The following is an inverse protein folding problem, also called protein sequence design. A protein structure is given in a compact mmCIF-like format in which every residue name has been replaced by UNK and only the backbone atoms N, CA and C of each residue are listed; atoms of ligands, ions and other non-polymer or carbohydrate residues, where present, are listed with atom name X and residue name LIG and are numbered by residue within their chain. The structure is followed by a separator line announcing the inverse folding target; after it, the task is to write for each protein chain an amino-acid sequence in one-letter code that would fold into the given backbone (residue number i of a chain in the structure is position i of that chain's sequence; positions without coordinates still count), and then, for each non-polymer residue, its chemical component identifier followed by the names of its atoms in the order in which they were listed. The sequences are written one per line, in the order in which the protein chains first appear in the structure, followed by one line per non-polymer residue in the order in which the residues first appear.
data_IF_917240946219
#
_entry.id   IF_917240946219
#
_cell.length_a   1.000
_cell.length_b   1.000
_cell.length_c   1.000
_cell.angle_alpha   90.00
_cell.angle_beta   90.00
_cell.angle_gamma   90.00
#
_symmetry.space_group_name_H-M   'P 1'
#
loop_
_entity.id
_entity.type
_entity.pdbx_description
1 polymer ?
#
# COMPACT_ATOMS: atom_id res chain seq x y z
N UNK A 1 -5.72 -15.00 -14.22
CA UNK A 1 -4.71 -14.48 -12.80
C UNK A 1 -5.13 -14.99 -11.91
N UNK A 2 -4.74 -15.96 -10.94
CA UNK A 2 -5.24 -16.27 -9.41
C UNK A 2 -4.43 -15.56 -8.58
N UNK A 3 -5.53 -14.60 -8.13
CA UNK A 3 -5.03 -13.70 -6.90
C UNK A 3 -4.44 -14.55 -5.76
N UNK A 4 -3.40 -14.24 -4.69
CA UNK A 4 -3.51 -14.73 -3.62
C UNK A 4 -4.19 -14.89 -2.84
N UNK A 5 -5.18 -16.12 -2.50
CA UNK A 5 -6.14 -15.90 -1.18
C UNK A 5 -6.06 -15.34 -0.01
N UNK A 6 -6.46 -14.21 0.07
CA UNK A 6 -6.59 -14.05 1.44
C UNK A 6 -7.64 -14.74 2.30
N UNK A 7 -6.66 -14.96 3.44
CA UNK A 7 -7.56 -15.96 4.67
C UNK A 7 -9.06 -15.62 4.74
N UNK A 8 -9.95 -15.79 4.95
CA UNK A 8 -11.61 -15.73 5.73
C UNK A 8 -11.47 -15.06 6.92
N UNK A 9 -10.70 -14.64 7.69
CA UNK A 9 -10.67 -14.63 8.90
C UNK A 9 -10.03 -13.10 8.60
N UNK A 10 -9.32 -12.72 8.05
CA UNK A 10 -8.73 -11.25 7.86
C UNK A 10 -9.77 -10.50 6.81
N UNK A 11 -10.82 -10.80 6.06
CA UNK A 11 -12.12 -9.82 5.52
C UNK A 11 -12.76 -9.30 6.84
N UNK A 12 -12.97 -8.24 6.86
CA UNK A 12 -13.59 -7.88 7.72
C UNK A 12 -15.46 -7.97 7.53
N UNK A 13 -15.96 -8.52 8.20
CA UNK A 13 -17.21 -8.71 8.69
C UNK A 13 -18.35 -7.99 9.12
N UNK A 14 -19.42 -7.42 8.16
CA UNK A 14 -20.81 -6.87 8.94
C UNK A 14 -20.92 -7.50 10.70
N UNK A 15 -20.85 -5.91 11.95
CA UNK A 15 -21.23 -6.68 13.01
C UNK A 15 -20.49 -7.57 14.38
N UNK A 16 -19.31 -7.21 13.52
CA UNK A 16 -17.73 -7.90 13.76
C UNK A 16 -17.10 -6.98 15.17
N UNK A 17 -17.33 -7.26 16.22
CA UNK A 17 -16.36 -6.36 17.44
C UNK A 17 -15.23 -6.39 17.20
N UNK A 18 -14.60 -7.21 16.71
CA UNK A 18 -12.72 -7.14 17.04
C UNK A 18 -12.84 -6.69 15.12
N UNK A 19 -12.13 -6.26 14.64
CA UNK A 19 -11.20 -6.05 13.06
C UNK A 19 -10.40 -6.53 12.62
N UNK A 20 -9.75 -7.19 11.90
CA UNK A 20 -8.81 -7.65 11.45
C UNK A 20 -8.04 -6.57 11.47
N UNK A 21 -6.31 -6.47 11.15
CA UNK A 21 -5.32 -5.75 10.67
C UNK A 21 -5.69 -5.18 9.42
N UNK A 22 -5.21 -4.10 9.09
CA UNK A 22 -5.55 -3.34 7.34
C UNK A 22 -3.97 -4.45 6.60
N UNK A 23 -4.71 -4.81 5.81
CA UNK A 23 -3.71 -5.34 4.86
C UNK A 23 -4.18 -4.81 2.97
N UNK A 24 -2.93 -4.56 3.09
CA UNK A 24 -3.19 -4.22 1.38
C UNK A 24 -2.52 -5.23 0.45
N UNK A 25 -3.66 -4.86 -0.28
CA UNK A 25 -3.26 -6.08 -1.82
C UNK A 25 -2.43 -5.14 -2.84
N UNK A 26 -1.32 -5.19 -3.37
CA UNK A 26 0.08 -3.93 -4.28
C UNK A 26 1.10 -4.59 -4.32
N UNK A 27 1.72 -3.70 -5.13
CA UNK A 27 3.26 -4.17 -5.05
C UNK A 27 4.47 -3.31 -4.36
N UNK A 28 5.20 -3.76 -4.04
CA UNK A 28 6.32 -3.50 -3.20
C UNK A 28 6.93 -2.93 -4.37
N UNK A 29 7.28 -1.62 -3.50
CA UNK A 29 8.63 -1.01 -4.42
C UNK A 29 10.05 -0.21 -3.35
N UNK A 30 11.16 -0.37 -4.31
CA UNK A 30 12.39 -0.11 -3.48
C UNK A 30 11.62 1.44 -3.11
N UNK A 31 12.87 2.36 -2.20
CA UNK A 31 12.73 3.22 -1.80
C UNK A 31 12.97 4.16 -3.00
N UNK A 32 14.44 3.91 -3.67
CA UNK A 32 14.82 4.07 -4.73
C UNK A 32 14.16 4.72 -6.26
N UNK A 33 12.96 3.72 -6.11
CA UNK A 33 11.87 3.79 -7.20
C UNK A 33 10.79 5.03 -6.97
N UNK A 34 10.70 4.97 -5.71
CA UNK A 34 9.99 5.65 -5.16
C UNK A 34 10.62 7.31 -5.52
N UNK A 35 11.84 7.15 -5.00
CA UNK A 35 12.56 9.11 -5.55
C UNK A 35 12.75 9.24 -6.68
N UNK A 36 12.12 8.36 -7.74
CA UNK A 36 11.91 8.57 -9.06
C UNK A 36 10.89 9.08 -9.52
N UNK A 37 9.89 9.22 -8.77
CA UNK A 37 8.67 10.41 -8.63
C UNK A 37 8.83 11.53 -9.11
N UNK A 38 8.09 12.61 -9.82
CA UNK A 38 8.79 14.08 -10.27
C UNK A 38 8.64 14.79 -9.04
N UNK A 39 7.53 14.25 -8.14
CA UNK A 39 7.19 15.15 -7.41
C UNK A 39 8.81 14.83 -6.20
N UNK A 40 9.73 13.86 -6.57
CA UNK A 40 10.51 13.81 -5.24
C UNK A 40 11.80 14.60 -6.00
N UNK A 41 11.57 15.31 -7.78
CA UNK A 41 12.68 15.75 -8.19
C UNK A 41 13.17 16.75 -7.46
N UNK A 42 12.42 17.38 -6.86
CA UNK A 42 13.01 18.54 -6.09
C UNK A 42 13.35 18.18 -4.82
N UNK A 43 13.37 17.13 -4.39
CA UNK A 43 13.65 16.57 -2.68
C UNK A 43 15.39 16.64 -3.15
N UNK A 44 16.17 16.53 -2.17
CA UNK A 44 17.72 16.18 -1.79
C UNK A 44 17.49 14.91 -1.77
N UNK A 45 18.71 13.96 -2.63
CA UNK A 45 18.99 12.92 -2.82
C UNK A 45 18.89 12.02 -1.31
N UNK A 46 18.24 10.44 -1.25
CA UNK A 46 17.97 10.15 -0.12
C UNK A 46 19.62 9.90 0.68
N UNK A 47 19.28 9.84 1.44
CA UNK A 47 20.89 9.57 2.84
C UNK A 47 20.92 8.16 2.52
N UNK A 48 22.15 7.35 2.73
CA UNK A 48 22.16 6.45 2.60
C UNK A 48 21.27 5.16 3.54
N UNK A 49 21.31 6.32 4.84
CA UNK A 49 20.09 5.54 6.09
C UNK A 49 19.13 6.48 6.15
N UNK A 50 18.07 6.48 5.69
CA UNK A 50 17.17 7.57 5.96
C UNK A 50 16.47 7.07 7.37
N UNK A 51 15.98 8.34 8.03
CA UNK A 51 15.53 8.31 9.23
C UNK A 51 13.59 8.07 8.70
N UNK A 52 13.32 7.10 9.93
CA UNK A 52 11.68 7.05 10.06
C UNK A 52 10.97 8.33 9.82
N UNK A 53 11.51 9.61 10.23
CA UNK A 53 10.71 10.91 10.34
C UNK A 53 10.85 11.20 8.92
N UNK A 54 12.23 10.68 7.86
CA UNK A 54 11.98 11.01 6.63
C UNK A 54 11.71 10.25 5.74
N UNK A 55 11.42 9.11 6.28
CA UNK A 55 10.11 8.29 5.15
C UNK A 55 9.34 8.47 5.55
N UNK A 56 8.92 8.98 6.96
CA UNK A 56 7.15 8.96 7.14
C UNK A 56 6.66 10.62 6.10
N UNK A 57 7.45 11.36 6.00
CA UNK A 57 7.54 12.61 5.19
C UNK A 57 7.51 12.03 3.96
N UNK A 58 8.23 11.50 3.19
CA UNK A 58 8.22 11.18 1.92
C UNK A 58 6.94 10.44 1.44
N UNK A 59 6.28 8.86 2.65
CA UNK A 59 4.99 8.97 2.30
C UNK A 59 4.43 9.56 2.33
N UNK A 60 3.96 10.75 3.21
CA UNK A 60 2.68 11.44 3.32
C UNK A 60 3.08 12.48 1.54
N UNK A 61 3.82 12.72 1.32
CA UNK A 61 4.25 14.08 0.24
C UNK A 61 3.75 12.22 -0.71
N UNK A 62 4.34 11.36 -1.22
CA UNK A 62 3.76 10.44 -2.65
C UNK A 62 2.01 10.39 -2.30
N UNK A 63 1.68 9.83 -1.14
CA UNK A 63 0.48 10.04 -0.91
C UNK A 63 -0.36 11.19 -1.42
N UNK A 64 -0.24 12.42 -1.23
CA UNK A 64 -1.07 13.77 -1.28
C UNK A 64 -0.62 13.51 -3.05
N UNK A 65 0.55 13.03 -3.59
CA UNK A 65 0.20 13.59 -5.08
C UNK A 65 0.02 12.76 -6.00
N UNK A 66 -0.35 11.25 -5.29
CA UNK A 66 -0.68 10.17 -5.58
C UNK A 66 -2.55 9.78 -5.76
N UNK A 67 -3.07 10.62 -4.58
CA UNK A 67 -4.15 11.15 -4.87
C UNK A 67 -4.84 12.48 -5.60
N UNK A 68 -3.89 13.18 -5.94
CA UNK A 68 -4.37 14.54 -6.91
C UNK A 68 -3.94 14.19 -8.16
N UNK A 69 -2.91 13.59 -8.27
CA UNK A 69 -2.26 13.20 -10.01
C UNK A 69 -2.58 12.14 -10.70
N UNK A 70 -2.77 10.88 -9.58
CA UNK A 70 -2.46 9.87 -11.21
C UNK A 70 -3.19 8.61 -10.45
N UNK A 71 -3.24 8.31 -9.31
CA UNK A 71 -4.27 6.91 -8.66
C UNK A 71 -4.84 6.87 -7.29
N UNK A 72 -6.05 6.42 -6.52
CA UNK A 72 -6.23 6.69 -5.70
C UNK A 72 -5.40 5.20 -5.21
N UNK A 73 -4.41 5.32 -5.20
CA UNK A 73 -3.44 4.48 -4.65
C UNK A 73 -2.74 5.14 -3.33
N UNK A 74 -2.44 4.07 -2.55
CA UNK A 74 -1.72 3.95 -1.12
C UNK A 74 -0.53 3.90 -1.22
N UNK A 75 0.77 4.82 -1.08
CA UNK A 75 1.97 3.99 -0.41
C UNK A 75 1.63 3.93 1.07
N UNK A 76 2.28 2.63 1.23
CA UNK A 76 2.15 2.36 2.21
C UNK A 76 3.11 1.53 3.35
N UNK A 77 3.55 1.76 4.29
CA UNK A 77 4.96 1.40 4.98
C UNK A 77 4.31 -0.08 5.51
N UNK A 78 5.16 -1.20 4.55
CA UNK A 78 4.64 -2.71 5.28
C UNK A 78 6.09 -3.10 5.66
N UNK A 79 5.89 -3.23 7.28
CA UNK A 79 7.08 -3.86 8.02
C UNK A 79 6.96 -5.49 7.48
N UNK A 80 8.47 -5.55 7.17
CA UNK A 80 8.97 -7.02 6.93
C UNK A 80 9.94 -7.03 7.87
N UNK A 81 10.41 -8.99 7.84
CA UNK A 81 10.45 -9.63 8.84
C UNK A 81 12.36 -9.21 8.65
N UNK A 82 12.74 -8.39 7.92
CA UNK A 82 14.29 -8.61 7.29
C UNK A 82 14.90 -6.99 7.92
N UNK A 83 14.37 -6.27 8.35
CA UNK A 83 14.48 -4.89 8.78
C UNK A 83 14.73 -3.71 7.29
N UNK A 84 14.18 -4.41 6.52
CA UNK A 84 14.21 -3.31 5.46
C UNK A 84 12.60 -2.94 4.88
N UNK A 85 12.01 -1.38 5.52
CA UNK A 85 10.66 -1.29 5.14
C UNK A 85 10.36 -1.19 3.41
N UNK A 86 9.63 -2.12 3.22
CA UNK A 86 8.81 -2.31 1.97
C UNK A 86 7.66 -1.06 2.10
N UNK A 87 8.08 0.22 0.94
CA UNK A 87 7.09 0.33 0.51
C UNK A 87 6.02 -0.37 -0.71
N UNK A 88 5.06 -0.28 -0.27
CA UNK A 88 3.99 -0.89 -0.95
C UNK A 88 2.59 0.29 -1.93
N UNK A 89 2.34 0.06 -3.46
CA UNK A 89 1.13 0.28 -3.86
C UNK A 89 0.37 -0.42 -4.06
N UNK A 90 -0.56 0.51 -3.04
CA UNK A 90 -2.02 -0.52 -2.28
C UNK A 90 -2.77 0.08 -3.42
N UNK A 91 -3.44 -0.89 -3.81
CA UNK A 91 -4.25 -1.14 -4.91
C UNK A 91 -5.52 -1.39 -4.44
N UNK A 92 -5.99 -1.98 -3.43
CA UNK A 92 -7.44 -2.24 -2.70
C UNK A 92 -6.42 -2.73 -1.24
N UNK A 93 -7.49 -3.10 -0.59
CA UNK A 93 -7.11 -3.92 1.19
C UNK A 93 -8.08 -4.70 1.15
N UNK A 94 -8.00 -5.81 2.27
CA UNK A 94 -9.20 -6.27 2.98
C UNK A 94 -10.55 -5.94 2.88
N UNK A 95 -10.37 -4.88 3.41
CA UNK A 95 -11.89 -3.89 3.44
C UNK A 95 -12.37 -3.59 2.55
N UNK A 96 -11.34 -3.27 1.14
CA UNK A 96 -12.39 -3.01 -0.17
C UNK A 96 -12.22 -4.35 -0.98
N UNK A 97 -11.85 -5.08 -1.15
CA UNK A 97 -11.87 -6.25 -1.89
C UNK A 97 -12.76 -6.67 -2.75
N UNK A 98 -14.52 -6.07 -2.55
CA UNK A 98 -15.45 -6.26 -3.19
C UNK A 98 -15.17 -5.31 -4.42
N UNK A 99 -14.67 -4.75 -3.97
CA UNK A 99 -14.43 -3.41 -4.78
C UNK A 99 -13.83 -3.68 -6.52
N UNK A 100 -12.83 -4.38 -6.18
CA UNK A 100 -11.93 -4.83 -6.96
C UNK A 100 -12.33 -5.58 -8.47
N UNK A 101 -13.39 -5.93 -8.73
CA UNK A 101 -14.14 -6.50 -9.99
C UNK A 101 -15.31 -5.22 -10.89
N UNK A 102 -15.58 -3.62 -9.93
CA UNK A 102 -16.02 -2.89 -10.52
C UNK A 102 -15.01 -1.51 -10.87
N UNK A 103 -13.99 -1.91 -10.45
CA UNK A 103 -12.67 -0.82 -10.89
C UNK A 103 -12.11 -0.58 -11.91
N UNK A 104 -12.58 -0.53 -13.37
CA UNK A 104 -11.63 -0.25 -14.56
C UNK A 104 -10.41 0.46 -14.36
N UNK A 105 -10.19 1.40 -12.92
CA UNK A 105 -8.90 2.35 -12.66
C UNK A 105 -7.99 1.27 -12.12
N UNK A 106 -8.20 -0.19 -11.46
CA UNK A 106 -7.66 -0.68 -10.90
C UNK A 106 -6.79 -1.61 -12.10
N UNK A 107 -7.58 -2.48 -12.94
CA UNK A 107 -6.81 -3.09 -13.99
C UNK A 107 -5.57 -2.10 -14.70
N UNK A 108 -5.98 -0.26 -15.33
CA UNK A 108 -5.01 0.35 -15.74
C UNK A 108 -3.82 0.69 -14.42
N UNK A 109 -4.50 0.57 -13.64
CA UNK A 109 -3.02 0.81 -12.58
C UNK A 109 -2.25 -0.58 -12.23
N UNK A 110 -2.92 -1.84 -12.09
CA UNK A 110 -1.96 -2.87 -12.21
C UNK A 110 -1.17 -2.96 -13.70
N UNK A 111 -1.13 -2.62 -14.61
CA UNK A 111 -0.44 -2.30 -16.10
C UNK A 111 0.72 -1.55 -15.99
N UNK A 112 0.17 -0.15 -15.62
CA UNK A 112 1.31 1.35 -15.14
C UNK A 112 2.16 0.45 -14.17
N UNK A 113 1.90 0.29 -13.05
CA UNK A 113 3.05 -0.06 -12.05
C UNK A 113 3.88 -1.44 -12.70
N UNK A 114 3.48 -2.39 -12.92
CA UNK A 114 4.06 -3.83 -13.21
C UNK A 114 5.18 -2.93 -14.54
N UNK A 115 4.62 -2.30 -15.35
CA UNK A 115 6.13 -1.49 -16.14
C UNK A 115 6.80 -0.80 -15.92
N UNK A 116 6.34 0.23 -14.93
CA UNK A 116 7.45 0.99 -13.69
C UNK A 116 7.95 0.36 -13.19
N UNK A 117 7.60 -0.90 -12.21
CA UNK A 117 8.44 -1.59 -11.29
C UNK A 117 9.07 -2.29 -11.65
N UNK A 118 9.04 -2.98 -13.38
CA UNK A 118 9.26 -4.18 -13.84
C UNK A 118 8.56 -5.38 -14.09
N UNK A 119 8.75 -5.91 -14.65
CA UNK A 119 7.68 -6.93 -15.89
C UNK A 119 7.57 -7.85 -14.64
N UNK A 120 8.77 -8.59 -13.83
CA UNK A 120 8.70 -9.24 -12.44
C UNK A 120 8.06 -8.98 -11.37
N UNK A 121 7.62 -7.91 -11.08
CA UNK A 121 6.81 -7.16 -9.83
C UNK A 121 5.88 -8.24 -9.87
N UNK A 122 5.54 -8.67 -8.96
CA UNK A 122 4.11 -9.67 -8.56
C UNK A 122 3.60 -9.18 -7.32
N UNK A 123 1.97 -8.61 -7.42
CA UNK A 123 1.38 -7.87 -6.09
C UNK A 123 1.07 -9.14 -5.41
N UNK A 124 0.90 -8.91 -3.89
CA UNK A 124 0.80 -9.34 -3.26
C UNK A 124 0.39 -8.84 -1.88
N UNK A 125 -0.06 -9.64 -0.82
CA UNK A 125 -1.01 -9.10 0.56
C UNK A 125 0.32 -8.52 1.49
N UNK A 126 0.39 -7.32 1.63
CA UNK A 126 1.33 -6.87 2.70
C UNK A 126 0.50 -6.56 4.01
N UNK A 127 0.51 -6.32 5.32
CA UNK A 127 0.06 -5.67 6.32
C UNK A 127 0.46 -4.40 6.52
N UNK A 128 -0.02 -3.69 6.80
CA UNK A 128 -0.26 -2.15 6.89
C UNK A 128 0.82 -2.00 8.29
N UNK A 129 1.36 -0.71 8.00
CA UNK A 129 2.64 -0.41 9.39
C UNK A 129 2.16 0.50 10.57
N UNK A 130 0.70 0.67 10.12
CA UNK A 130 0.03 1.68 10.91
C UNK A 130 -1.20 1.00 11.77
N UNK A 131 -1.74 0.22 11.37
CA UNK A 131 -3.27 -0.81 11.09
C UNK A 131 -2.92 -2.27 11.40
N UNK A 132 -1.43 -2.67 12.15
CA UNK A 132 -1.34 -3.91 11.75
C UNK A 132 -1.50 -4.54 12.84
N UNK A 133 -2.70 -4.27 13.99
CA UNK A 133 -2.70 -5.04 15.33
C UNK A 133 -4.65 -5.29 14.81
N UNK A 134 -5.00 -6.27 15.38
CA UNK A 134 -6.30 -6.12 15.67
C UNK A 134 -7.22 -4.96 16.99
N UNK A 135 -7.82 -4.76 16.42
CA UNK A 135 -9.16 -3.15 16.76
C UNK A 135 -10.04 -3.41 17.10
N UNK A 136 -10.90 -3.20 17.94
CA UNK A 136 -12.48 -2.83 18.55
C UNK A 136 -12.62 -2.21 17.78
N UNK A 137 -14.17 -2.49 16.81
CA UNK A 137 -14.55 -1.76 16.46
C UNK A 137 -15.29 -0.32 17.38
N UNK A 138 -14.98 0.59 16.92
CA UNK A 138 -15.62 1.88 17.25
C UNK A 138 -17.22 2.54 17.52
N UNK A 139 -18.03 1.32 16.07
CA UNK A 139 -19.26 1.32 16.34
C UNK A 139 -20.05 1.31 17.97
N UNK A 140 -19.61 2.25 18.51
CA UNK A 140 -20.47 2.71 19.63
C UNK A 140 -21.85 2.32 19.66
N UNK A 141 -22.61 1.42 20.49
CA UNK A 141 -24.55 1.22 20.23
C UNK A 141 -24.81 2.45 20.01
#
# INVERSE_FOLDING_TARGET
MMFDSLPGHLIPAPGQRILPPVIHYGYAAPLARLMELEIFSSMPTAPANPSTFYVARMVRHANQWLQENVFKAHVVIAPVVDDQVKFVFSMYTNYTVEERECRADVCSLDETLREWLGREAEARWYVDGEDWHWRWSTASR
#
